data_IF_444368547047
#
_entry.id   IF_444368547047
#
_cell.length_a   1.000
_cell.length_b   1.000
_cell.length_c   1.000
_cell.angle_alpha   90.00
_cell.angle_beta   90.00
_cell.angle_gamma   90.00
#
_symmetry.space_group_name_H-M   'P 1'
#
loop_
_entity.id
_entity.type
_entity.pdbx_description
1 polymer ?
#
# COMPACT_ATOMS: atom_id res chain seq x y z
N UNK A 1 -3.01 7.13 -1.56
CA UNK A 1 -4.29 7.64 -2.06
C UNK A 1 -3.78 6.84 -3.29
N UNK A 2 -4.38 5.70 -3.95
CA UNK A 2 -4.44 5.09 -4.96
C UNK A 2 -5.40 5.54 -5.74
N UNK A 3 -5.43 6.48 -6.73
CA UNK A 3 -6.39 7.09 -7.35
C UNK A 3 -6.81 6.28 -8.21
N UNK A 4 -8.17 5.33 -8.32
CA UNK A 4 -8.95 5.10 -9.54
C UNK A 4 -9.36 5.78 -10.57
N UNK A 5 -8.58 6.22 -11.31
CA UNK A 5 -8.91 6.99 -12.98
C UNK A 5 -9.68 6.00 -13.58
N UNK A 6 -11.31 6.20 -13.47
CA UNK A 6 -12.11 5.70 -14.39
C UNK A 6 -12.63 6.26 -15.81
N UNK A 7 -11.05 6.60 -16.57
CA UNK A 7 -11.75 7.35 -17.53
C UNK A 7 -10.51 7.31 -19.01
N UNK A 8 -9.75 6.48 -19.06
CA UNK A 8 -8.58 6.48 -20.47
C UNK A 8 -8.52 5.31 -20.45
N UNK A 9 -8.30 5.07 -21.87
CA UNK A 9 -8.27 3.91 -22.43
C UNK A 9 -6.19 3.13 -22.16
N UNK A 10 -6.54 2.30 -21.08
CA UNK A 10 -5.44 1.76 -20.61
C UNK A 10 -4.40 1.09 -21.82
N UNK A 11 -3.50 1.89 -21.60
CA UNK A 11 -2.70 1.09 -23.09
C UNK A 11 -1.77 -0.34 -22.29
N UNK A 12 -1.99 -1.38 -23.16
CA UNK A 12 -1.54 -2.77 -22.49
C UNK A 12 -0.34 -2.91 -22.21
N UNK A 13 -0.25 -3.21 -20.67
CA UNK A 13 1.35 -3.38 -20.59
C UNK A 13 1.82 -4.35 -20.02
N UNK A 14 1.16 -5.57 -20.75
CA UNK A 14 1.09 -6.91 -21.14
C UNK A 14 2.37 -7.48 -21.85
N UNK A 15 3.37 -8.63 -21.13
CA UNK A 15 4.45 -8.21 -22.22
C UNK A 15 3.80 -9.09 -23.59
N UNK A 16 4.19 -9.07 -24.78
CA UNK A 16 3.95 -9.72 -25.67
C UNK A 16 3.81 -11.01 -25.80
N UNK A 17 2.66 -11.91 -25.96
CA UNK A 17 2.30 -13.40 -26.30
C UNK A 17 3.81 -14.23 -26.65
N UNK A 18 4.77 -13.63 -27.35
CA UNK A 18 5.28 -13.69 -28.33
C UNK A 18 6.82 -14.18 -27.66
N UNK A 19 6.35 -13.50 -26.00
CA UNK A 19 7.98 -13.80 -25.40
C UNK A 19 7.80 -14.81 -23.94
N UNK A 20 6.00 -15.38 -24.49
CA UNK A 20 5.96 -16.67 -23.07
C UNK A 20 6.83 -18.02 -24.00
N UNK A 21 7.52 -18.57 -22.81
CA UNK A 21 7.97 -19.91 -23.34
C UNK A 21 7.11 -20.72 -23.40
N UNK A 22 6.03 -20.66 -22.37
CA UNK A 22 4.67 -21.69 -23.10
C UNK A 22 3.44 -20.49 -23.59
N UNK A 23 3.87 -20.42 -25.21
CA UNK A 23 2.80 -19.63 -25.97
C UNK A 23 1.29 -20.03 -25.75
N UNK A 24 1.31 -21.18 -25.76
CA UNK A 24 -0.43 -21.48 -25.47
C UNK A 24 -1.16 -20.87 -24.31
N UNK A 25 -0.48 -21.25 -23.53
CA UNK A 25 -0.78 -20.57 -22.08
C UNK A 25 -1.08 -18.71 -21.90
N UNK A 26 -0.04 -18.09 -22.44
CA UNK A 26 -0.10 -16.89 -22.98
C UNK A 26 -1.27 -16.29 -24.18
N UNK A 27 -1.64 -17.23 -24.88
CA UNK A 27 -2.47 -17.18 -25.80
C UNK A 27 -4.54 -17.59 -24.82
N UNK A 28 -4.29 -17.84 -24.28
CA UNK A 28 -5.04 -18.15 -23.50
C UNK A 28 -5.75 -17.51 -22.39
N UNK A 29 -4.72 -16.91 -21.45
CA UNK A 29 -4.77 -15.78 -20.52
C UNK A 29 -5.20 -14.34 -21.36
N UNK A 30 -4.83 -14.38 -23.04
CA UNK A 30 -5.40 -13.16 -23.43
C UNK A 30 -6.79 -12.99 -24.08
N UNK A 31 -7.46 -14.47 -25.00
CA UNK A 31 -8.37 -14.14 -25.00
C UNK A 31 -9.44 -14.29 -23.97
N UNK A 32 -9.23 -14.48 -22.68
CA UNK A 32 -10.00 -13.92 -21.61
C UNK A 32 -9.78 -12.92 -21.19
N UNK A 33 -8.77 -11.94 -21.99
CA UNK A 33 -8.72 -10.23 -21.55
C UNK A 33 -8.41 -10.39 -20.13
N UNK A 34 -7.37 -11.00 -19.52
CA UNK A 34 -6.78 -10.96 -17.88
C UNK A 34 -6.14 -9.84 -17.92
N UNK A 35 -6.43 -8.97 -16.72
CA UNK A 35 -6.11 -7.84 -16.38
C UNK A 35 -4.36 -7.93 -16.53
N UNK A 36 -3.67 -7.03 -16.11
CA UNK A 36 -2.17 -6.64 -16.61
C UNK A 36 -1.63 -7.98 -15.05
N UNK A 37 -1.70 -7.54 -14.12
CA UNK A 37 -1.70 -7.83 -12.78
C UNK A 37 -1.41 -9.56 -12.57
N UNK A 38 -2.44 -9.81 -12.43
CA UNK A 38 -2.96 -11.77 -12.93
C UNK A 38 -2.09 -11.92 -13.98
N UNK A 39 -2.47 -11.56 -14.95
CA UNK A 39 -1.40 -11.89 -16.28
C UNK A 39 -0.02 -12.20 -16.22
N UNK A 40 0.73 -10.82 -15.46
CA UNK A 40 2.29 -11.25 -14.58
C UNK A 40 2.38 -12.42 -13.83
N UNK A 41 1.62 -12.24 -12.99
CA UNK A 41 1.42 -13.21 -12.31
C UNK A 41 2.34 -14.36 -13.25
N UNK A 42 0.95 -15.22 -13.39
CA UNK A 42 0.65 -16.39 -14.54
C UNK A 42 1.76 -16.41 -15.11
N UNK A 43 2.30 -15.29 -15.99
CA UNK A 43 3.70 -15.19 -16.46
C UNK A 43 4.50 -15.96 -16.20
N UNK A 44 5.20 -14.88 -14.48
CA UNK A 44 5.98 -15.44 -14.23
C UNK A 44 6.49 -17.01 -13.39
N UNK A 45 4.62 -17.86 -12.84
CA UNK A 45 4.60 -19.21 -12.58
C UNK A 45 5.00 -19.75 -13.67
N UNK A 46 4.34 -19.46 -14.98
CA UNK A 46 4.82 -20.25 -15.90
C UNK A 46 5.96 -20.35 -16.18
N UNK A 47 6.98 -19.03 -16.35
CA UNK A 47 9.12 -19.46 -16.55
C UNK A 47 9.09 -19.78 -15.15
N UNK A 48 9.11 -19.81 -13.97
CA UNK A 48 9.55 -20.60 -12.98
C UNK A 48 9.37 -22.00 -12.93
N UNK A 49 7.87 -22.52 -13.08
CA UNK A 49 7.60 -24.01 -13.68
C UNK A 49 9.04 -24.45 -14.32
N UNK A 50 9.46 -23.69 -15.58
CA UNK A 50 10.37 -24.62 -16.50
C UNK A 50 11.87 -25.07 -16.15
N UNK A 51 12.15 -24.92 -14.70
CA UNK A 51 13.32 -25.32 -14.13
C UNK A 51 14.68 -25.63 -15.03
N UNK A 52 15.25 -24.36 -15.17
CA UNK A 52 16.48 -23.73 -16.04
C UNK A 52 16.32 -24.34 -17.65
N UNK A 53 14.56 -24.04 -18.15
CA UNK A 53 14.33 -23.90 -19.72
C UNK A 53 14.00 -22.49 -19.82
N UNK A 54 13.88 -21.59 -18.90
CA UNK A 54 13.31 -20.69 -18.88
C UNK A 54 14.66 -19.81 -19.62
N UNK A 55 14.30 -18.38 -20.66
CA UNK A 55 15.58 -17.61 -20.35
C UNK A 55 15.17 -16.63 -19.51
N UNK A 56 14.39 -16.58 -18.30
CA UNK A 56 14.60 -16.12 -17.40
C UNK A 56 14.96 -16.71 -16.07
N UNK A 57 15.46 -18.05 -16.09
CA UNK A 57 16.12 -18.89 -15.25
C UNK A 57 16.68 -17.83 -14.08
N UNK A 58 17.72 -17.65 -14.58
CA UNK A 58 19.18 -16.97 -13.96
C UNK A 58 18.45 -15.94 -12.89
N UNK A 59 17.18 -15.11 -13.61
CA UNK A 59 16.67 -13.93 -12.58
C UNK A 59 16.10 -14.38 -11.65
N UNK A 60 15.24 -15.58 -12.05
CA UNK A 60 14.15 -16.18 -11.09
C UNK A 60 14.72 -17.28 -9.99
N UNK A 61 16.09 -17.16 -10.17
CA UNK A 61 16.65 -18.10 -9.37
C UNK A 61 17.03 -17.32 -8.19
N UNK A 62 17.56 -16.03 -8.35
CA UNK A 62 18.08 -14.68 -7.78
C UNK A 62 16.44 -14.45 -6.80
N UNK A 63 15.36 -14.56 -7.60
CA UNK A 63 13.95 -13.71 -6.98
C UNK A 63 14.12 -14.91 -5.14
N UNK A 64 13.76 -14.09 -3.74
CA UNK A 64 13.10 -14.50 -3.25
C UNK A 64 12.15 -15.58 -3.15
N UNK A 65 12.55 -16.62 -2.38
CA UNK A 65 11.42 -18.33 -2.82
C UNK A 65 10.35 -17.04 -1.71
N UNK A 66 10.64 -16.83 -0.81
CA UNK A 66 9.45 -16.50 0.50
C UNK A 66 10.14 -14.73 1.00
N UNK A 67 9.17 -13.76 -0.06
CA UNK A 67 9.03 -12.49 0.23
C UNK A 67 8.21 -12.10 1.42
N UNK A 68 9.29 -11.00 2.12
CA UNK A 68 8.38 -10.68 3.89
C UNK A 68 7.68 -9.63 3.89
N UNK A 69 6.81 -9.38 2.82
CA UNK A 69 5.42 -8.31 2.77
C UNK A 69 4.10 -8.79 3.44
N UNK A 70 3.64 -8.18 3.67
CA UNK A 70 2.16 -8.60 4.88
C UNK A 70 1.15 -9.41 4.11
N UNK A 71 1.39 -9.76 2.72
CA UNK A 71 0.95 -10.62 1.85
C UNK A 71 1.35 -12.15 2.67
N UNK A 72 2.32 -12.33 3.37
CA UNK A 72 2.70 -13.46 4.02
C UNK A 72 2.39 -13.75 5.13
N UNK A 73 1.68 -12.96 6.33
CA UNK A 73 1.32 -13.07 7.28
C UNK A 73 -0.07 -13.91 7.37
N UNK A 74 -0.03 -14.55 8.55
CA UNK A 74 -1.30 -14.82 8.57
C UNK A 74 -2.61 -14.63 9.24
N UNK A 75 -3.43 -14.52 9.17
CA UNK A 75 -5.13 -13.43 9.85
C UNK A 75 -4.77 -13.42 11.30
N UNK A 76 -4.20 -14.58 11.70
CA UNK A 76 -3.80 -14.48 13.23
C UNK A 76 -2.74 -13.59 13.60
N UNK A 77 -1.66 -13.49 13.05
CA UNK A 77 -0.71 -12.31 13.09
C UNK A 77 -1.01 -10.85 12.53
N UNK A 78 -1.52 -11.05 11.65
CA UNK A 78 -2.05 -9.53 11.01
C UNK A 78 -2.72 -8.72 12.39
N UNK A 79 -4.00 -9.47 12.95
CA UNK A 79 -5.30 -9.35 14.08
C UNK A 79 -4.01 -9.16 15.30
N UNK A 80 -3.25 -10.02 15.70
CA UNK A 80 -2.21 -10.07 17.06
C UNK A 80 -1.48 -8.97 16.47
N UNK A 81 -0.57 -8.19 15.49
CA UNK A 81 0.22 -7.41 15.91
C UNK A 81 0.18 -6.09 14.82
N UNK A 82 -0.98 -6.17 14.17
CA UNK A 82 -1.36 -4.86 13.38
C UNK A 82 -2.67 -4.47 14.42
N UNK A 83 -3.12 -4.59 15.34
CA UNK A 83 -4.31 -4.15 16.02
C UNK A 83 -4.16 -2.82 16.05
N UNK A 84 -3.26 -2.23 16.33
CA UNK A 84 -3.14 -0.54 16.58
C UNK A 84 -3.38 0.05 15.17
N UNK A 85 -2.29 -0.42 14.10
CA UNK A 85 -2.12 0.37 12.90
C UNK A 85 -3.23 0.43 11.94
N UNK A 86 -3.59 1.57 11.35
CA UNK A 86 -4.48 1.48 10.26
C UNK A 86 -4.19 0.37 9.11
N UNK A 87 -2.63 0.27 8.72
CA UNK A 87 -2.34 -0.30 7.62
C UNK A 87 -3.07 -2.38 8.08
N UNK A 88 -3.37 -2.81 9.05
CA UNK A 88 -4.51 -4.22 9.50
C UNK A 88 -5.54 -3.87 8.36
N UNK A 89 -6.01 -3.16 8.08
CA UNK A 89 -7.25 -2.84 6.70
C UNK A 89 -6.68 -3.29 5.67
N UNK A 90 -6.11 -2.71 5.17
CA UNK A 90 -5.58 -2.86 4.04
C UNK A 90 -4.54 -3.82 3.70
N UNK A 91 -3.86 -4.43 4.18
CA UNK A 91 -3.05 -5.80 4.42
C UNK A 91 -4.57 -6.96 4.66
N UNK A 92 -5.13 -6.70 5.77
CA UNK A 92 -6.34 -7.76 5.02
C UNK A 92 -6.91 -7.55 3.75
N UNK A 93 -7.70 -6.39 3.00
CA UNK A 93 -8.04 -6.17 1.76
C UNK A 93 -7.34 -7.40 0.46
N UNK A 94 -5.55 -7.13 0.57
CA UNK A 94 -4.98 -7.01 -0.08
C UNK A 94 -4.90 -8.74 -0.13
N UNK A 95 -4.77 -9.45 1.08
CA UNK A 95 -4.70 -10.82 0.90
C UNK A 95 -5.86 -11.37 0.28
N UNK A 96 -7.16 -11.14 0.82
CA UNK A 96 -8.59 -11.21 0.00
C UNK A 96 -8.93 -11.10 -1.19
N UNK A 97 -8.28 -9.85 -2.23
CA UNK A 97 -7.64 -9.54 -3.24
C UNK A 97 -6.90 -10.70 -4.00
N UNK A 98 -6.25 -10.91 -3.64
CA UNK A 98 -5.35 -11.81 -4.11
C UNK A 98 -5.71 -12.99 -4.36
N UNK A 99 -6.26 -13.63 -3.18
CA UNK A 99 -7.34 -15.13 -2.86
C UNK A 99 -8.67 -14.78 -3.83
N UNK A 100 -9.57 -14.32 -4.11
CA UNK A 100 -10.19 -13.77 -5.20
C UNK A 100 -9.85 -13.59 -6.38
N UNK A 101 -9.06 -12.92 -6.78
CA UNK A 101 -8.44 -13.22 -7.85
C UNK A 101 -7.82 -14.19 -7.93
N UNK A 102 -7.03 -15.08 -7.89
CA UNK A 102 -6.58 -16.70 -8.13
C UNK A 102 -7.99 -17.38 -8.38
N UNK A 103 -8.84 -17.70 -7.29
CA UNK A 103 -10.03 -18.37 -7.29
C UNK A 103 -11.32 -18.13 -8.73
N UNK A 104 -10.95 -16.88 -8.71
CA UNK A 104 -11.63 -15.97 -10.05
C UNK A 104 -10.87 -16.67 -11.44
N UNK A 105 -9.61 -17.02 -11.57
CA UNK A 105 -8.49 -17.11 -12.52
C UNK A 105 -9.01 -18.60 -12.50
N UNK A 106 -8.36 -19.48 -11.72
CA UNK A 106 -9.43 -20.83 -11.26
C UNK A 106 -10.87 -21.80 -12.00
N UNK A 107 -11.53 -20.55 -11.67
CA UNK A 107 -13.05 -21.23 -12.07
C UNK A 107 -13.30 -20.67 -13.74
N UNK A 108 -12.51 -19.69 -13.84
CA UNK A 108 -12.79 -19.31 -15.39
C UNK A 108 -11.97 -20.28 -16.36
N UNK A 109 -10.93 -19.91 -16.56
CA UNK A 109 -9.68 -20.47 -17.14
C UNK A 109 -8.85 -21.77 -16.29
N UNK A 110 -8.43 -21.53 -15.63
CA UNK A 110 -7.42 -23.00 -15.17
C UNK A 110 -8.37 -24.00 -15.18
N UNK A 111 -9.37 -24.59 -14.48
CA UNK A 111 -10.05 -25.83 -14.61
C UNK A 111 -10.81 -26.15 -15.63
N UNK A 112 -10.44 -24.91 -16.67
CA UNK A 112 -11.33 -25.23 -18.37
C UNK A 112 -10.52 -26.07 -18.78
N UNK A 113 -8.77 -25.96 -18.72
CA UNK A 113 -7.43 -26.05 -19.20
C UNK A 113 -6.39 -26.80 -18.42
N UNK A 114 -6.85 -27.97 -17.91
CA UNK A 114 -6.24 -28.51 -17.04
C UNK A 114 -4.83 -29.07 -17.41
N UNK A 115 -4.22 -28.94 -18.86
CA UNK A 115 -3.28 -29.80 -19.68
C UNK A 115 -2.21 -28.45 -19.56
N UNK A 116 -2.77 -26.92 -19.38
CA UNK A 116 -1.97 -26.07 -20.04
C UNK A 116 -1.63 -25.39 -18.07
N UNK A 117 -2.86 -25.58 -17.64
CA UNK A 117 -3.10 -24.98 -15.96
C UNK A 117 -2.62 -26.33 -15.06
N UNK A 118 -1.56 -27.14 -14.62
CA UNK A 118 -2.10 -28.26 -13.83
C UNK A 118 -1.58 -27.21 -12.54
N UNK A 119 -2.37 -27.85 -11.85
CA UNK A 119 -2.95 -27.45 -9.94
C UNK A 119 -1.80 -27.46 -9.64
N UNK A 120 -0.91 -28.47 -9.94
CA UNK A 120 0.81 -28.57 -9.17
C UNK A 120 1.82 -27.75 -9.52
N UNK A 121 1.52 -26.79 -10.56
CA UNK A 121 2.12 -25.38 -11.01
C UNK A 121 1.56 -24.41 -10.64
N UNK A 122 0.29 -24.30 -10.93
CA UNK A 122 -0.70 -22.85 -10.58
C UNK A 122 -1.39 -23.06 -9.71
N UNK A 123 -1.21 -23.38 -8.78
CA UNK A 123 -1.66 -23.40 -7.33
C UNK A 123 -1.97 -22.19 -6.43
N UNK A 124 -2.32 -22.15 -5.57
CA UNK A 124 -2.80 -20.91 -4.70
C UNK A 124 -1.12 -20.15 -4.46
N UNK A 125 -0.63 -21.55 -3.75
CA UNK A 125 1.04 -21.39 -3.13
C UNK A 125 1.92 -20.38 -4.32
N UNK A 126 2.02 -20.64 -5.25
CA UNK A 126 2.70 -20.21 -6.32
C UNK A 126 2.42 -18.74 -6.79
N UNK A 127 0.65 -18.93 -6.96
CA UNK A 127 0.18 -17.51 -7.57
C UNK A 127 0.98 -16.33 -6.62
N UNK A 128 0.53 -16.79 -4.35
CA UNK A 128 0.69 -15.67 -3.46
C UNK A 128 2.33 -15.41 -3.53
N UNK A 129 3.06 -16.07 -4.61
CA UNK A 129 4.60 -16.28 -4.58
C UNK A 129 4.63 -15.19 -5.54
N UNK A 130 4.16 -15.53 -6.52
CA UNK A 130 4.33 -14.04 -8.10
C UNK A 130 3.68 -12.72 -7.56
N UNK A 131 2.59 -12.69 -6.80
CA UNK A 131 2.07 -11.37 -6.49
C UNK A 131 3.11 -10.83 -5.26
N UNK A 132 3.97 -11.65 -4.65
CA UNK A 132 4.64 -11.43 -3.18
C UNK A 132 5.99 -10.80 -3.97
N UNK A 133 6.33 -11.42 -5.27
CA UNK A 133 7.67 -10.64 -6.08
C UNK A 133 6.63 -9.32 -7.05
N UNK A 134 5.71 -9.55 -7.63
CA UNK A 134 5.09 -8.11 -8.30
C UNK A 134 5.14 -6.90 -7.31
N UNK A 135 4.36 -7.13 -5.83
CA UNK A 135 4.78 -6.31 -5.07
C UNK A 135 5.76 -5.21 -5.01
N UNK A 136 6.72 -6.34 -4.11
CA UNK A 136 7.95 -6.17 -4.23
C UNK A 136 9.17 -5.52 -4.92
N UNK A 137 8.82 -6.26 -6.31
CA UNK A 137 9.68 -5.59 -7.45
C UNK A 137 9.61 -5.05 -8.82
N UNK A 138 8.40 -5.01 -8.85
CA UNK A 138 7.96 -4.53 -10.20
C UNK A 138 8.01 -3.61 -10.13
N UNK A 139 8.40 -2.68 -11.07
CA UNK A 139 9.03 -0.93 -11.31
C UNK A 139 7.89 -0.70 -12.50
N UNK A 140 6.99 1.16 -12.34
CA UNK A 140 6.36 1.45 -13.11
C UNK A 140 7.80 2.31 -14.15
N UNK A 141 7.41 2.51 -15.23
CA UNK A 141 8.43 3.13 -16.16
C UNK A 141 7.20 4.22 -16.67
N UNK A 142 7.61 5.37 -16.25
CA UNK A 142 6.85 6.71 -16.44
C UNK A 142 6.93 7.14 -17.96
N UNK A 143 8.45 6.91 -18.31
CA UNK A 143 8.58 7.17 -19.49
C UNK A 143 8.49 5.98 -21.13
N UNK A 144 7.71 5.36 -20.45
CA UNK A 144 6.79 4.46 -21.56
C UNK A 144 5.52 3.91 -20.58
N UNK A 145 5.25 5.48 -20.80
CA UNK A 145 3.46 5.51 -20.82
C UNK A 145 2.53 4.84 -19.59
N UNK A 146 3.65 5.00 -18.14
CA UNK A 146 3.32 4.23 -16.64
C UNK A 146 3.40 2.36 -16.80
N UNK A 147 3.80 1.30 -18.08
CA UNK A 147 4.32 0.53 -18.48
C UNK A 147 4.88 -0.33 -17.41
N UNK A 148 4.58 -1.43 -16.76
CA UNK A 148 5.10 -2.42 -15.44
C UNK A 148 6.10 -3.31 -15.72
N UNK A 149 7.23 -3.45 -15.65
CA UNK A 149 8.30 -4.56 -15.90
C UNK A 149 9.05 -5.19 -14.47
N UNK A 150 9.51 -6.38 -14.35
CA UNK A 150 10.30 -7.05 -13.89
C UNK A 150 11.66 -6.70 -14.38
N UNK A 151 12.52 -6.24 -13.58
CA UNK A 151 14.00 -5.58 -14.26
C UNK A 151 14.96 -6.08 -13.65
N UNK A 152 15.82 -7.32 -14.35
CA UNK A 152 16.61 -8.43 -13.65
C UNK A 152 17.71 -7.28 -13.34
N UNK A 153 18.35 -7.76 -11.79
CA UNK A 153 19.62 -6.87 -11.44
C UNK A 153 19.27 -5.61 -11.17
N UNK A 154 18.87 -5.10 -11.79
CA UNK A 154 17.94 -3.55 -11.41
C UNK A 154 17.20 -3.74 -10.04
N UNK A 155 15.95 -4.37 -10.25
CA UNK A 155 14.97 -4.91 -9.01
C UNK A 155 15.84 -5.40 -7.56
N UNK A 156 17.14 -5.39 -7.30
CA UNK A 156 18.11 -6.12 -6.44
C UNK A 156 18.19 -4.80 -5.66
N UNK A 157 18.66 -3.58 -6.09
CA UNK A 157 18.41 -2.26 -5.47
C UNK A 157 18.02 -2.34 -4.43
N UNK A 158 18.33 -1.63 -2.88
CA UNK A 158 17.41 -1.71 -1.87
C UNK A 158 16.94 -0.26 -2.04
N UNK A 159 16.12 -0.19 -1.48
CA UNK A 159 15.19 1.37 -0.88
C UNK A 159 16.24 2.08 0.17
N UNK A 160 16.62 3.27 0.11
CA UNK A 160 16.75 4.26 1.26
C UNK A 160 15.93 5.22 0.75
N UNK A 161 15.34 6.05 1.79
CA UNK A 161 14.29 7.46 2.02
C UNK A 161 15.24 8.59 1.49
N UNK A 162 16.73 8.47 1.40
CA UNK A 162 17.38 9.85 1.51
C UNK A 162 18.10 9.93 0.02
N UNK A 163 17.12 8.91 -0.97
CA UNK A 163 17.92 8.92 -2.52
C UNK A 163 15.82 9.34 -3.08
N UNK A 164 16.54 10.41 -4.12
CA UNK A 164 15.51 10.27 -5.24
C UNK A 164 15.65 9.10 -6.64
N UNK A 165 16.89 8.41 -6.98
CA UNK A 165 17.81 8.18 -8.12
C UNK A 165 16.58 7.08 -8.21
N UNK A 166 15.76 6.48 -9.36
CA UNK A 166 14.55 5.54 -9.92
C UNK A 166 15.13 4.73 -10.95
N UNK A 167 14.51 3.87 -11.38
CA UNK A 167 14.28 3.11 -13.00
C UNK A 167 13.92 3.95 -13.44
N UNK A 168 14.13 3.95 -14.98
CA UNK A 168 12.85 5.23 -15.51
C UNK A 168 13.50 4.13 -16.95
N UNK A 169 13.01 4.25 -18.08
CA UNK A 169 13.37 3.81 -19.24
C UNK A 169 13.87 5.12 -20.43
N UNK A 170 15.79 4.77 -20.71
CA UNK A 170 16.14 6.27 -21.09
C UNK A 170 15.98 5.55 -23.17
N UNK A 171 15.47 6.59 -23.98
CA UNK A 171 15.51 6.48 -25.06
C UNK A 171 17.05 6.30 -25.78
N UNK A 172 17.49 7.11 -25.06
CA UNK A 172 19.21 7.32 -25.84
C UNK A 172 19.79 6.08 -25.62
N UNK A 173 19.66 5.16 -24.51
CA UNK A 173 21.02 4.36 -24.16
C UNK A 173 19.89 3.15 -25.12
N UNK A 174 18.51 3.13 -24.98
CA UNK A 174 17.20 1.98 -25.39
C UNK A 174 16.85 1.18 -24.12
N UNK A 175 17.46 1.27 -23.13
CA UNK A 175 17.73 0.28 -21.92
C UNK A 175 16.85 1.19 -20.57
N UNK A 176 16.61 0.33 -19.81
CA UNK A 176 16.22 0.74 -18.38
C UNK A 176 17.27 1.04 -17.35
N UNK A 177 17.26 2.27 -16.90
CA UNK A 177 18.53 2.79 -16.11
C UNK A 177 17.96 3.38 -15.19
N UNK A 178 19.24 3.98 -13.95
CA UNK A 178 19.09 4.62 -12.80
C UNK A 178 20.31 5.68 -13.05
N UNK A 179 20.28 6.97 -12.35
CA UNK A 179 21.32 7.92 -12.03
C UNK A 179 21.35 8.33 -10.61
N UNK A 180 22.50 8.12 -10.44
CA UNK A 180 22.70 7.92 -9.06
C UNK A 180 23.05 9.98 -8.85
N UNK A 181 21.74 9.99 -7.35
CA UNK A 181 21.63 11.30 -6.84
C UNK A 181 22.72 11.97 -5.94
N UNK A 182 23.65 10.62 -5.37
CA UNK A 182 25.04 10.84 -4.75
C UNK A 182 26.46 10.40 -5.45
N UNK A 183 27.32 10.72 -4.54
CA UNK A 183 28.73 10.14 -4.81
C UNK A 183 28.28 8.92 -4.07
N UNK A 184 29.43 7.68 -4.13
CA UNK A 184 29.44 6.23 -3.49
C UNK A 184 30.63 5.76 -3.27
N UNK A 185 31.01 5.37 -2.36
CA UNK A 185 32.38 4.84 -2.27
C UNK A 185 32.58 3.18 -2.51
N UNK A 186 33.79 2.89 -3.23
CA UNK A 186 33.88 1.39 -3.23
C UNK A 186 33.74 0.61 -2.02
N UNK A 187 32.86 -0.01 -1.93
CA UNK A 187 32.30 -1.01 -1.01
C UNK A 187 30.70 -0.78 -0.29
N UNK A 188 30.14 0.55 -0.46
CA UNK A 188 28.94 0.70 -0.30
C UNK A 188 28.00 0.45 -1.17
N UNK A 189 26.48 0.48 -0.93
CA UNK A 189 25.54 -0.15 -1.40
C UNK A 189 25.17 1.27 -2.22
N UNK A 190 24.87 0.97 -3.23
CA UNK A 190 24.10 1.72 -3.81
C UNK A 190 22.45 1.62 -3.64
N UNK A 191 21.21 2.68 -3.67
CA UNK A 191 20.03 2.68 -3.09
C UNK A 191 19.72 3.48 -4.18
N UNK A 192 18.02 2.97 -4.35
CA UNK A 192 17.18 3.32 -5.23
C UNK A 192 16.21 4.18 -4.33
N UNK A 193 14.73 4.84 -4.68
CA UNK A 193 13.63 5.14 -4.67
C UNK A 193 12.62 4.29 -4.97
N UNK A 194 12.08 3.49 -4.13
CA UNK A 194 10.84 2.55 -4.50
C UNK A 194 9.32 3.61 -4.13
N UNK A 195 9.75 4.95 -4.29
CA UNK A 195 8.64 6.35 -4.47
C UNK A 195 8.55 6.47 -2.94
N UNK A 196 7.69 7.82 -3.16
CA UNK A 196 6.99 8.30 -1.75
C UNK A 196 6.43 7.76 -0.59
N UNK A 197 6.42 6.82 -0.13
CA UNK A 197 5.68 5.68 0.18
C UNK A 197 6.17 5.56 2.02
N UNK A 198 4.81 5.65 2.52
CA UNK A 198 4.79 5.75 4.05
C UNK A 198 5.40 4.26 4.44
N UNK A 199 5.74 4.24 5.92
CA UNK A 199 6.96 3.12 6.79
C UNK A 199 5.35 2.00 6.89
N UNK A 200 4.03 2.13 6.84
CA UNK A 200 3.03 1.15 6.42
C UNK A 200 2.97 0.48 5.10
N UNK A 201 3.70 1.37 3.97
CA UNK A 201 3.19 0.73 2.38
C UNK A 201 4.38 0.12 2.56
N UNK A 202 5.53 0.44 3.01
CA UNK A 202 6.63 -0.24 2.95
C UNK A 202 6.70 -1.81 3.42
N UNK A 203 6.00 -1.65 4.51
CA UNK A 203 5.86 -2.99 5.57
C UNK A 203 4.28 -3.74 4.39
N UNK A 204 3.94 -3.65 3.80
CA UNK A 204 2.80 -4.25 3.24
C UNK A 204 3.35 -4.44 1.83
N UNK A 205 4.17 -3.87 0.62
CA UNK A 205 4.74 -4.48 0.06
C UNK A 205 5.76 -4.77 -0.11
N UNK A 206 6.68 -4.72 0.75
CA UNK A 206 8.15 -4.79 0.40
C UNK A 206 9.00 -5.64 2.04
N UNK A 207 8.08 -5.32 3.30
CA UNK A 207 7.96 -6.58 4.29
C UNK A 207 9.15 -5.62 5.20
N UNK A 208 9.56 -4.22 5.21
CA UNK A 208 10.64 -3.66 5.99
C UNK A 208 9.81 -2.43 6.85
N UNK A 209 10.21 -2.37 7.81
CA UNK A 209 10.30 -0.74 7.98
C UNK A 209 11.27 0.30 8.54
N UNK A 210 11.59 0.99 7.86
CA UNK A 210 11.95 2.25 8.26
C UNK A 210 12.46 2.37 9.81
N UNK A 211 14.01 2.87 10.12
CA UNK A 211 14.09 2.98 11.34
C UNK A 211 13.19 4.74 11.73
N UNK A 212 12.76 4.90 12.61
CA UNK A 212 11.21 5.79 13.23
C UNK A 212 12.68 7.06 13.04
N UNK A 213 12.17 7.51 12.16
CA UNK A 213 12.57 9.51 11.77
C UNK A 213 13.31 9.41 10.63
N UNK A 214 13.79 8.04 10.05
CA UNK A 214 14.61 8.35 9.01
C UNK A 214 13.92 8.34 7.48
N UNK A 215 12.12 8.43 7.31
CA UNK A 215 11.24 8.43 6.45
C UNK A 215 10.71 9.60 6.50
N UNK A 216 11.04 10.78 5.57
CA UNK A 216 10.44 11.94 5.19
C UNK A 216 8.85 12.06 4.26
N UNK A 217 8.99 10.66 3.83
CA UNK A 217 7.28 10.27 3.04
C UNK A 217 6.53 9.91 4.14
N UNK A 218 7.16 9.77 5.32
CA UNK A 218 6.15 8.57 6.24
C UNK A 218 4.62 9.41 6.48
N UNK A 219 3.74 8.75 6.72
CA UNK A 219 2.30 9.09 7.27
C UNK A 219 1.37 8.01 7.98
N UNK A 220 0.49 8.23 8.79
CA UNK A 220 -0.40 7.46 9.16
C UNK A 220 -1.74 7.50 8.67
N UNK A 221 -2.51 6.74 8.25
CA UNK A 221 -3.93 6.89 7.83
C UNK A 221 -4.83 7.21 9.15
N UNK A 222 -5.25 8.48 9.07
CA UNK A 222 -5.71 8.76 10.47
C UNK A 222 -7.46 8.84 10.16
N UNK A 223 -8.07 7.95 10.77
CA UNK A 223 -9.39 7.75 10.37
C UNK A 223 -10.53 8.51 11.33
N UNK A 224 -11.38 10.02 11.05
CA UNK A 224 -12.40 10.30 11.40
C UNK A 224 -13.70 10.24 11.38
N UNK A 225 -14.64 10.27 11.83
CA UNK A 225 -16.34 10.08 11.75
C UNK A 225 -17.58 11.55 12.29
N UNK A 226 -18.65 11.39 11.30
CA UNK A 226 -19.30 11.69 11.81
C UNK A 226 -19.82 10.78 13.04
N UNK A 227 -20.34 12.33 14.20
CA UNK A 227 -21.03 11.61 15.31
C UNK A 227 -22.54 11.29 15.13
N UNK A 228 -23.47 9.91 15.28
CA UNK A 228 -24.26 9.43 14.79
C UNK A 228 -25.65 10.41 15.65
N UNK A 229 -25.19 11.27 16.66
CA UNK A 229 -25.81 11.94 18.15
C UNK A 229 -26.05 13.15 17.33
N UNK A 230 -25.31 13.70 16.63
CA UNK A 230 -25.46 15.03 15.66
C UNK A 230 -27.08 15.26 14.88
N UNK A 231 -27.46 16.35 15.75
CA UNK A 231 -28.57 16.80 15.23
C UNK A 231 -28.88 16.84 13.81
N UNK A 232 -27.56 17.35 12.88
CA UNK A 232 -27.45 17.27 11.38
C UNK A 232 -26.73 16.21 10.81
N UNK A 233 -26.60 15.42 11.66
CA UNK A 233 -25.82 13.93 10.90
C UNK A 233 -26.01 13.31 9.22
N UNK A 234 -27.53 13.51 8.84
CA UNK A 234 -28.43 13.01 8.14
C UNK A 234 -28.18 14.02 7.00
N UNK A 235 -27.87 15.29 7.29
CA UNK A 235 -27.60 16.08 6.29
C UNK A 235 -26.05 16.36 5.99
N UNK A 236 -25.28 16.31 7.00
CA UNK A 236 -23.61 15.92 6.80
C UNK A 236 -23.72 15.02 6.20
N UNK A 237 -24.07 13.40 6.52
CA UNK A 237 -24.01 12.55 5.42
C UNK A 237 -24.19 12.49 4.11
N UNK A 238 -25.05 13.47 3.73
CA UNK A 238 -25.95 13.59 2.09
C UNK A 238 -24.84 14.29 1.38
N UNK A 239 -24.24 15.14 2.28
CA UNK A 239 -23.26 16.40 1.65
C UNK A 239 -21.86 15.36 1.13
N UNK A 240 -21.53 14.25 2.34
CA UNK A 240 -20.13 13.70 2.02
C UNK A 240 -20.76 12.85 0.90
N UNK A 241 -21.57 12.14 0.48
CA UNK A 241 -21.76 11.11 -0.12
C UNK A 241 -21.72 11.38 -1.10
N UNK A 242 -22.54 12.46 -1.53
CA UNK A 242 -22.52 13.49 -3.23
C UNK A 242 -21.32 13.59 -3.60
N UNK A 243 -20.22 14.03 -2.88
CA UNK A 243 -19.09 13.96 -2.92
C UNK A 243 -18.00 12.34 -3.08
N UNK A 244 -18.77 11.98 -3.16
CA UNK A 244 -17.90 10.26 -3.06
C UNK A 244 -17.23 9.81 -1.63
N UNK A 245 -17.40 10.88 -0.35
CA UNK A 245 -16.91 10.65 0.28
C UNK A 245 -18.03 9.85 1.48
N UNK A 246 -17.55 9.54 2.66
CA UNK A 246 -18.46 8.28 3.56
C UNK A 246 -18.63 8.55 4.84
N UNK A 247 -18.97 8.37 5.96
CA UNK A 247 -19.11 8.70 7.32
C UNK A 247 -17.96 8.78 7.82
N UNK A 248 -16.81 7.58 7.78
CA UNK A 248 -15.82 7.89 8.22
C UNK A 248 -14.82 7.82 6.88
N UNK A 249 -14.27 8.74 7.44
CA UNK A 249 -12.81 9.20 6.20
C UNK A 249 -11.51 9.29 6.76
N UNK A 250 -10.70 8.61 5.77
CA UNK A 250 -8.92 8.51 6.47
C UNK A 250 -8.36 9.83 5.68
N UNK A 251 -7.33 10.49 6.48
CA UNK A 251 -6.90 11.36 6.18
C UNK A 251 -5.31 10.86 6.68
N UNK A 252 -4.05 11.33 5.83
CA UNK A 252 -3.08 11.10 6.02
C UNK A 252 -2.31 11.99 6.78
N UNK A 253 -2.17 11.71 8.08
CA UNK A 253 -1.12 12.38 8.88
C UNK A 253 0.52 12.21 8.69
N UNK A 254 1.47 13.52 8.72
CA UNK A 254 2.32 13.61 8.37
C UNK A 254 3.31 14.08 10.19
N UNK A 255 4.61 14.28 10.10
CA UNK A 255 5.04 15.03 11.10
C UNK A 255 4.86 16.25 10.76
N UNK A 256 5.09 16.67 9.44
CA UNK A 256 5.28 17.91 8.95
C UNK A 256 3.68 18.45 8.43
N UNK A 257 3.03 18.04 9.49
CA UNK A 257 0.65 18.65 9.68
C UNK A 257 0.33 17.50 9.07
N UNK A 258 -1.21 18.06 8.65
CA UNK A 258 -2.01 17.39 8.15
C UNK A 258 -2.70 17.77 6.70
N UNK A 259 -3.51 17.39 6.10
CA UNK A 259 -4.20 17.98 4.76
C UNK A 259 -5.04 18.79 5.08
N UNK A 260 -5.34 19.47 4.18
CA UNK A 260 -6.50 20.79 4.33
C UNK A 260 -7.64 19.82 4.29
N UNK A 261 -7.79 18.96 3.86
CA UNK A 261 -8.94 17.88 3.83
C UNK A 261 -9.35 17.76 5.55
N UNK A 262 -8.38 17.41 5.65
CA UNK A 262 -8.92 16.69 6.94
C UNK A 262 -9.72 17.82 8.06
N UNK A 263 -9.02 19.33 8.11
CA UNK A 263 -9.50 20.22 8.49
C UNK A 263 -11.26 20.93 7.97
N UNK A 264 -11.07 20.86 6.54
CA UNK A 264 -12.55 20.83 5.83
C UNK A 264 -13.87 19.62 6.49
N UNK A 265 -13.16 18.45 6.67
CA UNK A 265 -14.41 17.71 7.29
C UNK A 265 -14.29 18.08 8.71
N UNK A 266 -13.34 18.40 9.76
CA UNK A 266 -13.40 18.81 10.93
C UNK A 266 -14.47 19.56 11.00
N UNK A 267 -14.48 20.75 10.26
CA UNK A 267 -15.37 22.04 10.21
C UNK A 267 -17.05 21.64 10.00
N UNK A 268 -17.16 20.67 8.52
CA UNK A 268 -18.35 20.16 8.40
C UNK A 268 -19.03 19.05 9.95
N UNK A 269 -17.94 18.24 10.95
CA UNK A 269 -18.38 17.80 11.48
C UNK A 269 -18.75 18.55 12.67
N UNK A 270 -18.02 19.99 13.23
CA UNK A 270 -18.37 20.67 14.10
C UNK A 270 -19.86 21.58 13.79
N UNK A 271 -19.70 22.14 12.43
CA UNK A 271 -20.84 22.64 12.22
C UNK A 271 -21.92 22.38 12.72
N UNK A 272 -22.59 23.76 13.33
CA UNK A 272 -24.32 23.64 14.02
C UNK A 272 -24.96 24.13 12.38
N UNK A 273 -26.70 23.97 13.12
CA UNK A 273 -27.31 23.71 12.19
C UNK A 273 -27.88 24.91 11.37
N UNK A 274 -27.27 26.29 11.90
CA UNK A 274 -27.49 27.28 11.27
C UNK A 274 -26.39 27.52 9.85
N UNK A 275 -25.25 26.31 9.70
CA UNK A 275 -24.23 26.60 8.88
C UNK A 275 -24.93 25.43 7.61
N UNK A 276 -25.94 24.67 7.74
CA UNK A 276 -26.54 23.83 7.27
C UNK A 276 -26.31 24.32 4.92
N UNK A 277 -26.64 25.25 4.93
CA UNK A 277 -26.07 25.67 3.88
C UNK A 277 -24.46 25.81 2.86
N UNK A 278 -23.72 25.57 4.20
CA UNK A 278 -22.19 25.45 3.80
C UNK A 278 -21.52 24.19 4.12
N UNK A 279 -22.24 23.07 4.21
CA UNK A 279 -22.13 21.59 4.89
C UNK A 279 -21.64 21.31 3.09
N UNK A 280 -22.62 21.09 2.10
CA UNK A 280 -21.78 21.06 0.72
C UNK A 280 -20.38 21.65 0.25
N UNK A 281 -20.45 23.11 0.63
CA UNK A 281 -18.79 23.60 0.45
C UNK A 281 -17.69 22.66 1.03
N UNK A 282 -17.85 22.56 2.47
CA UNK A 282 -16.92 21.97 3.25
C UNK A 282 -16.82 20.61 2.81
N UNK A 283 -17.84 19.72 2.38
CA UNK A 283 -17.79 18.21 1.61
C UNK A 283 -16.65 17.98 0.71
N UNK A 284 -17.73 19.35 -0.42
CA UNK A 284 -16.21 19.28 -1.59
C UNK A 284 -15.02 19.45 -0.93
N UNK A 285 -14.58 20.65 0.02
CA UNK A 285 -12.98 21.24 0.09
C UNK A 285 -12.94 19.39 0.98
N UNK A 286 -13.46 18.76 1.64
CA UNK A 286 -12.80 17.48 2.37
C UNK A 286 -12.35 16.48 1.14
N UNK A 287 -13.08 16.66 0.01
CA UNK A 287 -13.20 15.72 -1.12
C UNK A 287 -11.65 16.28 -1.99
N UNK A 288 -11.09 14.90 -2.20
CA UNK A 288 -9.91 15.24 -2.57
C UNK A 288 -9.54 15.95 -4.44
N UNK A 289 -11.08 15.55 -4.78
CA UNK A 289 -11.62 15.40 -6.40
C UNK A 289 -11.54 16.58 -6.97
N UNK A 290 -11.46 18.05 -6.31
CA UNK A 290 -11.25 19.10 -6.77
C UNK A 290 -10.16 19.50 -7.65
N UNK A 291 -9.96 20.49 -8.65
CA UNK A 291 -8.76 21.07 -9.08
C UNK A 291 -8.54 22.72 -8.01
N UNK A 292 -9.56 23.20 -7.61
CA UNK A 292 -9.22 24.12 -7.27
C UNK A 292 -10.09 24.00 -5.69
N UNK A 293 -9.41 24.13 -4.78
CA UNK A 293 -10.21 24.17 -3.09
C UNK A 293 -10.61 25.50 -3.13
N UNK A 294 -11.84 25.98 -2.51
CA UNK A 294 -11.89 26.62 -1.81
C UNK A 294 -11.59 27.16 -0.62
N UNK A 295 -10.74 28.26 -0.64
CA UNK A 295 -9.91 28.42 0.96
C UNK A 295 -11.18 28.44 1.95
N UNK A 296 -11.59 27.49 2.38
CA UNK A 296 -11.87 27.39 4.07
C UNK A 296 -11.45 28.44 5.11
N UNK A 297 -12.23 29.57 5.21
CA UNK A 297 -12.12 30.03 6.40
C UNK A 297 -13.16 30.04 7.24
N UNK A 298 -13.18 29.78 8.27
CA UNK A 298 -14.36 29.86 9.49
C UNK A 298 -13.92 29.91 10.52
N UNK A 299 -13.51 31.26 10.92
CA UNK A 299 -12.63 31.29 12.20
C UNK A 299 -13.31 31.09 13.96
N UNK A 300 -14.77 30.64 13.39
CA UNK A 300 -15.73 30.57 14.38
C UNK A 300 -16.27 29.30 14.63
N UNK A 301 -15.31 28.33 13.73
CA UNK A 301 -15.39 26.82 14.14
C UNK A 301 -13.76 26.48 14.21
N UNK A 302 -13.11 27.33 14.31
CA UNK A 302 -11.42 26.59 14.28
C UNK A 302 -11.30 25.91 15.53
N UNK A 303 -11.50 27.14 16.65
CA UNK A 303 -11.43 26.12 17.92
C UNK A 303 -11.82 24.51 18.45
N UNK A 304 -13.08 24.66 17.79
CA UNK A 304 -13.90 23.46 17.74
C UNK A 304 -13.58 22.17 17.10
N UNK A 305 -13.10 22.40 15.65
CA UNK A 305 -12.25 21.54 14.78
C UNK A 305 -11.48 21.04 15.04
N UNK A 306 -10.51 22.34 15.64
CA UNK A 306 -9.51 21.61 16.47
C UNK A 306 -9.17 20.73 17.26
N UNK A 307 -10.02 21.11 18.42
CA UNK A 307 -10.38 20.34 19.55
C UNK A 307 -10.76 18.66 18.79
N UNK A 308 -11.71 19.01 18.07
CA UNK A 308 -11.75 17.64 17.38
C UNK A 308 -11.32 16.62 16.83
N UNK A 309 -10.14 17.05 16.09
CA UNK A 309 -8.74 16.62 15.73
C UNK A 309 -8.46 16.14 17.06
N UNK A 310 -7.93 17.16 17.73
CA UNK A 310 -7.17 16.58 18.92
C UNK A 310 -7.82 15.32 20.16
N UNK A 311 -8.84 15.34 20.07
CA UNK A 311 -9.87 14.25 20.99
C UNK A 311 -9.65 12.88 20.08
N UNK A 312 -9.74 13.38 18.51
CA UNK A 312 -8.75 11.75 17.65
C UNK A 312 -7.81 11.51 17.58
N UNK A 313 -6.91 12.20 17.70
CA UNK A 313 -5.49 11.95 17.89
C UNK A 313 -5.22 11.14 19.19
N UNK A 314 -5.79 11.83 20.48
CA UNK A 314 -5.92 11.24 21.76
C UNK A 314 -6.03 9.45 22.10
N UNK A 315 -7.11 9.73 21.53
CA UNK A 315 -8.08 8.33 21.35
C UNK A 315 -6.73 7.25 20.33
N UNK A 316 -6.38 7.70 19.20
CA UNK A 316 -5.14 7.19 18.54
C UNK A 316 -4.06 6.81 19.76
N UNK A 317 -3.33 7.80 19.77
CA UNK A 317 -2.59 7.71 20.92
C UNK A 317 -2.55 6.78 21.79
N UNK A 318 -3.62 6.79 22.54
CA UNK A 318 -4.13 5.67 23.42
C UNK A 318 -3.98 4.05 23.09
N UNK A 319 -4.89 3.93 21.79
CA UNK A 319 -4.73 2.57 21.16
C UNK A 319 -3.20 2.27 20.61
N UNK A 320 -2.15 2.96 20.53
CA UNK A 320 -0.74 2.64 20.32
C UNK A 320 0.14 2.44 21.48
N UNK A 321 -0.19 3.43 22.67
CA UNK A 321 0.59 3.43 23.71
C UNK A 321 -0.07 1.77 24.52
N UNK A 322 -1.46 1.48 24.17
CA UNK A 322 -1.64 0.26 25.11
C UNK A 322 -1.39 -1.14 24.40
N UNK A 323 -1.24 -0.82 22.94
CA UNK A 323 -0.10 -2.23 22.05
C UNK A 323 1.07 -1.93 22.78
N UNK A 324 2.05 -1.14 22.80
CA UNK A 324 3.33 -1.08 23.38
C UNK A 324 3.75 -1.28 24.31
N UNK A 325 2.92 -1.26 25.35
CA UNK A 325 3.10 -1.33 26.66
C UNK A 325 2.38 -2.55 26.67
N UNK A 326 1.53 -3.23 26.45
CA UNK A 326 0.94 -4.61 26.11
C UNK A 326 1.81 -6.19 26.06
N UNK A 327 2.68 -5.25 24.56
CA UNK A 327 3.83 -6.21 24.02
C UNK A 327 5.22 -6.60 24.67
N UNK A 328 4.90 -5.87 26.11
CA UNK A 328 6.11 -6.33 27.27
C UNK A 328 5.79 -7.87 28.05
N UNK A 329 4.72 -8.29 27.65
CA UNK A 329 4.57 -9.14 29.16
C UNK A 329 4.00 -10.83 27.97
N UNK A 330 4.15 -11.02 26.47
CA UNK A 330 3.64 -12.32 25.97
C UNK A 330 4.77 -13.55 26.15
N UNK A 331 4.50 -14.76 26.96
CA UNK A 331 4.84 -15.77 27.50
C UNK A 331 5.48 -16.78 26.11
N UNK A 332 6.50 -17.09 26.32
CA UNK A 332 6.99 -17.85 25.30
C UNK A 332 6.70 -19.34 24.94
N UNK A 333 5.46 -19.73 24.15
CA UNK A 333 5.13 -21.23 23.48
C UNK A 333 6.45 -22.02 22.71
N UNK A 334 6.79 -23.22 23.09
CA UNK A 334 7.71 -24.17 22.47
C UNK A 334 7.61 -23.86 21.29
N UNK A 335 8.08 -23.27 20.48
CA UNK A 335 8.28 -23.14 18.85
C UNK A 335 9.74 -23.29 18.41
N UNK A 336 9.51 -24.20 17.18
CA UNK A 336 10.80 -24.25 16.67
C UNK A 336 11.61 -22.88 16.51
N UNK A 337 13.26 -23.12 16.42
CA UNK A 337 14.31 -22.05 16.45
C UNK A 337 13.60 -21.03 14.77
N UNK A 338 13.28 -21.60 13.81
CA UNK A 338 13.28 -20.94 12.46
C UNK A 338 12.01 -19.61 12.50
N UNK A 339 10.87 -20.64 13.31
CA UNK A 339 9.15 -19.89 13.66
C UNK A 339 9.63 -19.11 14.63
N UNK A 340 10.60 -19.27 15.75
CA UNK A 340 10.69 -18.51 16.77
C UNK A 340 11.42 -17.36 16.59
N UNK A 341 12.34 -17.43 15.27
CA UNK A 341 13.07 -15.84 14.85
C UNK A 341 12.14 -15.04 13.90
N UNK A 342 11.06 -15.79 12.78
CA UNK A 342 9.98 -15.19 12.29
C UNK A 342 9.46 -14.37 13.15
N UNK A 343 8.56 -14.91 14.15
CA UNK A 343 7.45 -14.71 14.52
C UNK A 343 8.47 -13.61 15.60
N UNK A 344 9.70 -13.39 16.35
CA UNK A 344 10.37 -12.51 16.82
C UNK A 344 10.46 -11.16 15.69
N UNK A 345 10.67 -11.30 14.49
CA UNK A 345 10.58 -9.95 13.24
C UNK A 345 9.37 -10.14 13.05
N UNK A 346 8.21 -10.66 12.97
CA UNK A 346 7.18 -9.70 12.58
C UNK A 346 6.72 -9.07 13.88
N UNK A 347 6.93 -9.68 14.98
CA UNK A 347 6.64 -8.71 16.18
C UNK A 347 7.39 -7.19 16.20
N UNK A 348 8.72 -7.31 15.94
CA UNK A 348 10.07 -6.20 15.67
C UNK A 348 8.98 -5.53 14.69
N UNK A 349 8.55 -5.68 13.80
CA UNK A 349 8.47 -5.00 12.56
C UNK A 349 6.83 -4.01 13.10
N UNK A 350 5.97 -4.50 13.18
CA UNK A 350 4.69 -4.44 13.82
C UNK A 350 5.00 -3.15 14.70
N UNK A 351 5.93 -3.16 15.92
CA UNK A 351 6.19 -2.67 16.95
C UNK A 351 7.77 -1.27 16.49
N UNK A 352 7.77 -1.08 15.57
CA UNK A 352 8.72 -0.23 14.87
C UNK A 352 7.76 0.24 14.29
N UNK A 353 7.06 0.22 13.17
CA UNK A 353 5.83 0.60 12.66
C UNK A 353 4.56 1.44 13.47
N UNK A 354 4.30 0.72 14.73
CA UNK A 354 3.15 1.30 15.70
C UNK A 354 3.88 2.74 16.29
N UNK A 355 5.74 2.85 16.79
CA UNK A 355 6.45 3.60 17.04
C UNK A 355 6.67 5.00 15.88
N UNK A 356 6.69 4.66 14.69
CA UNK A 356 6.72 5.64 13.92
C UNK A 356 5.50 6.39 13.84
N UNK A 357 4.17 5.24 13.36
CA UNK A 357 2.76 6.18 13.46
C UNK A 357 2.50 7.10 14.58
N UNK A 358 2.69 6.51 15.87
CA UNK A 358 2.45 6.60 16.95
C UNK A 358 3.46 8.22 17.22
N UNK A 359 4.37 8.76 16.78
CA UNK A 359 5.47 9.77 16.30
C UNK A 359 4.59 11.22 15.82
N UNK A 360 3.89 10.36 14.99
CA UNK A 360 3.14 11.34 13.74
C UNK A 360 1.97 11.75 14.71
N UNK A 361 1.19 11.16 15.18
CA UNK A 361 0.03 11.56 16.25
C UNK A 361 0.40 12.63 16.98
N UNK A 362 1.74 12.44 18.13
CA UNK A 362 2.05 13.11 19.12
C UNK A 362 2.61 14.23 18.51
N UNK A 363 3.17 14.66 17.17
CA UNK A 363 3.38 15.64 16.57
C UNK A 363 2.08 16.34 16.44
N UNK A 364 1.38 15.67 15.88
CA UNK A 364 -0.37 16.25 15.40
C UNK A 364 -0.78 17.05 16.31
N UNK A 365 -0.76 16.45 17.54
CA UNK A 365 -1.03 16.75 19.34
C UNK A 365 -0.47 17.65 19.56
N UNK A 366 0.74 18.37 19.26
CA UNK A 366 1.44 19.19 19.64
C UNK A 366 1.13 20.41 18.85
N UNK A 367 1.16 20.38 17.23
CA UNK A 367 1.09 21.34 16.72
C UNK A 367 -0.78 22.23 17.05
N UNK A 368 -1.56 20.98 17.70
CA UNK A 368 -2.63 21.73 17.98
C UNK A 368 -2.51 22.54 19.14
N UNK A 369 -1.99 22.08 20.47
CA UNK A 369 -1.84 22.39 21.52
C UNK A 369 -0.82 23.68 21.89
#
# INVERSE_FOLDING_TARGET
MERSCSSCPRPSSSPPIREWSNREVGDVMKRYSVPDWPLLATYLISEASLEGSSRWSSYIDALPRQPYSLLYWTRTEIDAYLVASPIRERAISRISDVIGTYNDLRDRIFSKYPDLFPEKVYNMENFRWSFGILFSRLVRLESMDGKVALVPWADMLNHSPEVDAFLDYDKSSQGIVFTTDRSYQPGEQVFISYGKKSSGELLLSYGFVPKEGTNPNDSVEFMVSLNKSDECYKEKLQALKKHGLSESESFPLRVTGWPVELMAYAFLVVSPPEMIQRFEEMAVAASNKGSSKPALNYPELDEQALQFILDCCESSIKKYTKYLEGAKGSAEVSINTKQANRTLLLKQLARDLCISERRILYRSQYDIT
#
